data_IF_611437023384
#
_entry.id   IF_611437023384
#
_cell.length_a   1.000
_cell.length_b   1.000
_cell.length_c   1.000
_cell.angle_alpha   90.00
_cell.angle_beta   90.00
_cell.angle_gamma   90.00
#
_symmetry.space_group_name_H-M   'P 1'
#
loop_
_entity.id
_entity.type
_entity.pdbx_description
1 polymer ?
#
# COMPACT_ATOMS: atom_id res chain seq x y z
N UNK A 1 -6.00 14.08 23.50
CA UNK A 1 -5.05 13.76 22.52
C UNK A 1 -5.10 14.14 20.94
N UNK A 2 -4.56 14.65 20.16
CA UNK A 2 -4.28 14.73 18.97
C UNK A 2 -4.31 13.61 17.65
N UNK A 3 -4.71 12.31 17.99
CA UNK A 3 -4.03 11.45 16.91
C UNK A 3 -4.32 11.44 15.31
N UNK A 4 -2.94 11.65 15.38
CA UNK A 4 -2.71 11.52 13.59
C UNK A 4 -2.57 10.19 13.43
N UNK A 5 -3.14 9.42 12.30
CA UNK A 5 -3.16 8.44 11.68
C UNK A 5 -2.43 8.58 10.77
N UNK A 6 -1.21 7.30 10.21
CA UNK A 6 -0.21 7.21 9.30
C UNK A 6 -0.77 6.14 8.84
N UNK A 7 -0.51 5.62 7.36
CA UNK A 7 -0.74 4.56 6.74
C UNK A 7 0.16 4.50 5.47
N UNK A 8 0.09 3.69 4.90
CA UNK A 8 1.22 4.10 3.38
C UNK A 8 -0.21 3.04 2.41
N UNK A 9 -0.74 3.70 1.41
CA UNK A 9 -1.32 3.28 0.21
C UNK A 9 -0.95 2.74 -0.95
N UNK A 10 -1.42 1.49 -1.27
CA UNK A 10 -0.58 1.11 -2.32
C UNK A 10 -1.71 0.57 -3.26
N UNK A 11 -1.32 1.69 -4.74
CA UNK A 11 -2.37 1.47 -5.61
C UNK A 11 -1.61 0.59 -6.94
N UNK A 12 -2.63 -0.55 -6.98
CA UNK A 12 -2.82 -1.00 -8.23
C UNK A 12 -3.21 -0.64 -9.92
N UNK A 13 -2.23 0.18 -10.41
CA UNK A 13 -2.20 0.74 -11.63
C UNK A 13 -2.15 -0.57 -12.26
N UNK A 14 -3.47 -0.89 -12.80
CA UNK A 14 -3.63 -2.02 -14.27
C UNK A 14 -3.03 -1.73 -15.92
N UNK A 15 -3.38 0.18 -15.46
CA UNK A 15 -3.61 0.79 -16.93
C UNK A 15 -2.15 1.03 -17.58
N UNK A 16 -0.87 1.68 -16.40
CA UNK A 16 0.31 1.85 -16.44
C UNK A 16 1.17 1.01 -16.20
N UNK A 17 0.58 -0.41 -15.60
CA UNK A 17 1.22 -1.49 -15.50
C UNK A 17 1.81 -1.03 -14.14
N UNK A 18 1.51 -0.64 -12.79
CA UNK A 18 2.96 -0.13 -11.84
C UNK A 18 1.94 -0.22 -10.80
N UNK A 19 2.79 -0.71 -9.50
CA UNK A 19 2.37 -0.55 -8.68
C UNK A 19 2.32 1.01 -7.69
N UNK A 20 2.08 2.42 -7.54
CA UNK A 20 2.16 2.93 -6.44
C UNK A 20 1.87 3.41 -5.43
N UNK A 21 3.05 3.84 -4.45
CA UNK A 21 3.03 3.88 -3.48
C UNK A 21 2.72 5.54 -2.68
N UNK A 22 1.55 5.35 -2.12
CA UNK A 22 1.34 7.25 -1.21
C UNK A 22 1.52 6.64 0.41
N UNK A 23 2.01 7.68 0.85
CA UNK A 23 2.24 8.13 2.25
C UNK A 23 0.74 9.17 2.89
N UNK A 24 -0.17 8.34 3.99
CA UNK A 24 -1.26 8.76 3.89
C UNK A 24 -1.29 9.73 5.56
N UNK A 25 -1.40 10.64 5.74
CA UNK A 25 -1.05 11.20 6.54
C UNK A 25 -2.69 12.10 7.26
N UNK A 26 -3.37 12.03 8.60
CA UNK A 26 -4.17 12.03 8.41
C UNK A 26 -4.71 12.05 10.39
N UNK A 27 -4.37 14.12 10.50
CA UNK A 27 -4.79 14.54 11.48
C UNK A 27 -6.08 14.07 11.65
N UNK A 28 -6.54 14.26 12.91
CA UNK A 28 -8.16 14.02 13.74
C UNK A 28 -9.08 15.40 13.22
N UNK A 29 -10.26 14.88 12.53
CA UNK A 29 -11.11 16.19 11.64
C UNK A 29 -9.88 16.67 10.65
N UNK A 30 -8.98 16.49 10.13
CA UNK A 30 -8.64 17.48 8.97
C UNK A 30 -8.52 16.24 7.64
N UNK A 31 -8.44 17.59 6.38
CA UNK A 31 -8.40 16.44 5.56
C UNK A 31 -7.13 15.63 5.54
N UNK A 32 -7.02 14.10 5.11
CA UNK A 32 -6.04 13.34 4.55
C UNK A 32 -5.21 14.48 3.50
N UNK A 33 -3.45 14.44 4.52
CA UNK A 33 -2.28 14.59 2.64
C UNK A 33 -2.21 13.33 2.47
N UNK A 34 -1.73 13.44 1.21
CA UNK A 34 -1.17 12.29 0.22
C UNK A 34 0.02 12.90 0.09
N UNK A 35 1.05 11.75 0.13
CA UNK A 35 2.29 11.71 -0.61
C UNK A 35 2.98 11.41 -1.40
N UNK A 36 2.92 11.20 -2.78
CA UNK A 36 3.63 10.03 -3.45
C UNK A 36 5.10 10.00 -2.70
N UNK A 37 4.96 8.41 -2.84
CA UNK A 37 6.50 7.61 -1.96
C UNK A 37 7.16 7.10 -3.21
N UNK A 38 6.80 6.41 -4.11
CA UNK A 38 7.43 5.85 -4.97
C UNK A 38 6.51 4.99 -6.08
N UNK A 39 6.64 4.92 -7.36
CA UNK A 39 6.06 3.81 -8.75
C UNK A 39 6.81 2.70 -8.74
N UNK A 40 6.65 1.78 -8.57
CA UNK A 40 7.23 0.62 -8.77
C UNK A 40 6.89 -0.35 -10.02
N UNK A 41 7.41 0.06 -11.11
CA UNK A 41 7.38 -0.17 -12.45
C UNK A 41 7.57 -1.65 -13.13
N UNK A 42 8.22 -2.12 -12.32
CA UNK A 42 8.22 -4.01 -12.09
C UNK A 42 6.27 -4.20 -11.78
N UNK A 43 5.65 -5.18 -12.41
CA UNK A 43 4.65 -5.13 -12.44
C UNK A 43 4.57 -6.66 -12.35
N UNK A 44 5.04 -7.04 -10.98
CA UNK A 44 4.82 -8.38 -10.34
C UNK A 44 4.43 -8.67 -9.09
N UNK A 45 3.25 -9.71 -8.85
CA UNK A 45 3.08 -9.52 -8.06
C UNK A 45 3.89 -10.08 -6.43
N UNK A 46 4.45 -10.85 -7.01
CA UNK A 46 5.64 -11.64 -6.05
C UNK A 46 6.77 -10.36 -5.77
N UNK A 47 7.29 -9.70 -6.49
CA UNK A 47 7.99 -8.74 -5.83
C UNK A 47 7.40 -7.69 -5.28
N UNK A 48 6.27 -6.91 -5.24
CA UNK A 48 5.09 -6.48 -4.69
C UNK A 48 5.53 -6.90 -3.11
N UNK A 49 5.02 -8.33 -3.27
CA UNK A 49 4.61 -8.68 -1.78
C UNK A 49 6.01 -8.69 -1.06
N UNK A 50 7.70 -8.87 -1.59
CA UNK A 50 8.79 -8.67 -0.95
C UNK A 50 8.94 -7.48 -0.63
N UNK A 51 8.30 -6.67 -0.88
CA UNK A 51 8.46 -5.22 -0.61
C UNK A 51 7.62 -5.21 0.53
N UNK A 52 6.20 -5.53 0.88
CA UNK A 52 5.51 -5.29 1.15
C UNK A 52 5.52 -5.83 2.32
N UNK A 53 6.35 -7.11 2.63
CA UNK A 53 7.02 -7.49 3.35
C UNK A 53 8.03 -6.71 4.40
N UNK A 54 9.03 -6.25 3.63
CA UNK A 54 10.19 -5.37 4.36
C UNK A 54 9.47 -4.36 4.60
N UNK A 55 8.62 -3.81 3.95
CA UNK A 55 7.61 -2.30 4.78
C UNK A 55 7.27 -2.86 6.23
N UNK A 56 6.49 -3.97 6.33
CA UNK A 56 6.16 -4.44 7.58
C UNK A 56 6.92 -4.62 8.83
N UNK A 57 8.49 -4.93 8.05
CA UNK A 57 9.39 -5.45 9.28
C UNK A 57 10.16 -4.32 9.71
N UNK A 58 10.00 -3.39 8.73
CA UNK A 58 10.80 -2.52 9.10
C UNK A 58 10.12 -0.81 9.71
N UNK A 59 8.56 -0.98 9.84
CA UNK A 59 8.23 -0.03 10.48
C UNK A 59 6.17 -0.88 10.75
N UNK A 60 6.04 -0.14 11.53
CA UNK A 60 4.94 -0.62 12.18
C UNK A 60 3.70 0.39 11.30
N UNK A 61 3.34 0.83 10.21
CA UNK A 61 2.83 1.27 9.38
C UNK A 61 1.76 0.71 8.97
N UNK A 62 0.34 0.86 8.81
CA UNK A 62 -0.76 0.22 8.62
C UNK A 62 -0.58 0.26 6.73
N UNK A 63 -1.10 -0.97 5.99
CA UNK A 63 -0.54 -0.71 4.31
C UNK A 63 -2.56 -0.94 4.18
N UNK A 64 -2.76 0.12 3.12
CA UNK A 64 -4.13 -0.27 2.45
C UNK A 64 -3.70 -0.66 1.12
N UNK A 65 -4.35 -1.75 0.57
CA UNK A 65 -4.71 -2.35 -0.59
C UNK A 65 -5.48 -1.48 -1.73
N UNK A 66 -5.64 -0.75 -3.10
CA UNK A 66 -6.56 0.05 -3.74
C UNK A 66 -6.36 -0.42 -5.08
N UNK A 67 -7.84 -1.17 -5.64
CA UNK A 67 -7.16 -1.63 -7.25
C UNK A 67 -6.81 -3.51 -6.82
N UNK A 68 -6.85 -4.08 -5.66
CA UNK A 68 -6.44 -5.48 -5.80
C UNK A 68 -7.27 -6.47 -6.00
N UNK A 69 -8.50 -5.78 -5.95
CA UNK A 69 -9.90 -6.81 -6.14
C UNK A 69 -9.18 -8.21 -6.50
N UNK A 70 -9.82 -9.41 -6.06
CA UNK A 70 -9.88 -10.55 -6.85
C UNK A 70 -8.60 -11.06 -6.55
N UNK A 71 -7.62 -10.24 -6.56
CA UNK A 71 -6.03 -10.84 -6.11
C UNK A 71 -5.96 -11.99 -4.67
N UNK A 72 -4.73 -12.45 -5.18
CA UNK A 72 -4.20 -12.82 -3.70
C UNK A 72 -2.82 -13.17 -3.94
N UNK A 73 -2.53 -13.08 -2.48
CA UNK A 73 -0.83 -13.36 -2.37
C UNK A 73 -0.33 -14.57 -2.82
N UNK A 74 1.00 -14.87 -3.55
CA UNK A 74 1.61 -15.95 -3.79
C UNK A 74 1.47 -17.04 -2.93
N UNK A 75 2.10 -16.77 -2.00
CA UNK A 75 2.84 -17.00 -0.51
C UNK A 75 2.34 -18.03 0.52
N UNK A 76 0.85 -17.42 0.45
CA UNK A 76 -0.48 -17.97 1.19
C UNK A 76 -1.92 -18.13 0.57
N UNK A 77 -2.00 -17.81 -0.56
CA UNK A 77 -2.95 -17.73 -1.26
C UNK A 77 -4.67 -16.73 -0.30
N UNK A 78 -3.82 -15.88 0.46
CA UNK A 78 -5.10 -15.38 1.16
C UNK A 78 -5.28 -13.88 0.16
N UNK A 79 -6.59 -13.21 0.12
CA UNK A 79 -6.78 -12.35 -0.69
C UNK A 79 -6.25 -11.18 -0.06
N UNK A 80 -5.79 -9.93 -1.13
CA UNK A 80 -4.88 -8.70 -1.00
C UNK A 80 -5.37 -8.15 -0.25
N UNK A 81 -6.95 -7.76 -0.35
CA UNK A 81 -8.07 -6.97 0.13
C UNK A 81 -8.56 -7.62 1.58
N UNK A 82 -8.22 -7.05 2.60
CA UNK A 82 -9.79 -6.80 3.50
C UNK A 82 -8.46 -5.88 4.53
#
# INVERSE_FOLDING_TARGET
MNQTLYRIEVVNDKFDEEFNFFFHIQPKNRRIKSVPLHAVKKYDLEYLEEIINLIKKQTNLSIEFIGFEDLHWQSNHRMIQH
#
